data_IF_130018924430
#
_entry.id   IF_130018924430
#
_cell.length_a   1.000
_cell.length_b   1.000
_cell.length_c   1.000
_cell.angle_alpha   90.00
_cell.angle_beta   90.00
_cell.angle_gamma   90.00
#
_symmetry.space_group_name_H-M   'P 1'
#
loop_
_entity.id
_entity.type
_entity.pdbx_description
1 polymer ?
#
# COMPACT_ATOMS: atom_id res chain seq x y z
N UNK A 1 -4.97 17.77 35.53
CA UNK A 1 -4.29 17.04 34.62
C UNK A 1 -4.32 16.65 33.49
N UNK A 2 -5.38 16.96 32.30
CA UNK A 2 -5.86 16.11 31.28
C UNK A 2 -4.91 15.74 30.56
N UNK A 3 -4.54 14.36 30.40
CA UNK A 3 -3.52 13.56 29.40
C UNK A 3 -4.47 13.09 27.95
N UNK A 4 -3.44 13.45 27.09
CA UNK A 4 -4.38 13.84 25.70
C UNK A 4 -3.78 12.37 25.13
N UNK A 5 -4.37 11.43 24.96
CA UNK A 5 -4.05 10.02 24.49
C UNK A 5 -4.00 10.38 22.99
N UNK A 6 -2.66 10.14 22.51
CA UNK A 6 -2.99 10.21 21.05
C UNK A 6 -3.13 8.97 20.48
N UNK A 7 -4.69 9.35 19.46
CA UNK A 7 -5.29 7.69 18.94
C UNK A 7 -4.18 6.90 17.83
N UNK A 8 -4.57 5.70 18.48
CA UNK A 8 -3.84 4.61 18.10
C UNK A 8 -3.77 4.81 16.11
N UNK A 9 -2.47 4.70 15.55
CA UNK A 9 -2.20 4.21 14.52
C UNK A 9 -2.49 3.56 13.75
N UNK A 10 -3.84 4.49 12.51
CA UNK A 10 -4.77 3.02 11.61
C UNK A 10 -3.31 2.55 10.89
N UNK A 11 -2.75 1.63 11.21
CA UNK A 11 -1.95 0.88 10.17
C UNK A 11 -3.09 0.04 9.27
N UNK A 12 -3.01 -0.36 7.69
CA UNK A 12 -3.88 -1.13 7.31
C UNK A 12 -3.19 -2.46 7.57
N UNK A 13 -3.82 -3.13 8.33
CA UNK A 13 -3.59 -4.99 8.51
C UNK A 13 -3.48 -6.03 7.09
N UNK A 14 -3.98 -5.04 6.36
CA UNK A 14 -3.75 -6.18 4.48
C UNK A 14 -2.63 -5.92 4.26
N UNK A 15 -1.59 -4.84 4.42
CA UNK A 15 -0.23 -4.55 4.02
C UNK A 15 0.90 -5.27 4.35
N UNK A 16 0.83 -6.16 5.81
CA UNK A 16 1.54 -7.09 5.98
C UNK A 16 3.01 -5.96 6.16
N UNK A 17 3.13 -4.91 6.56
CA UNK A 17 3.91 -4.16 6.38
C UNK A 17 4.42 -3.35 5.03
N UNK A 18 4.32 -3.84 4.28
CA UNK A 18 4.38 -2.58 2.96
C UNK A 18 3.24 -2.51 2.33
N UNK A 19 3.12 -1.31 1.92
CA UNK A 19 1.56 -0.59 1.82
C UNK A 19 2.39 -0.77 -0.13
N UNK A 20 3.08 -0.61 -0.30
CA UNK A 20 3.69 -0.34 -1.81
C UNK A 20 5.37 -1.32 -1.89
N UNK A 21 5.22 -1.58 -3.47
CA UNK A 21 5.94 -2.53 -3.46
C UNK A 21 6.87 -1.67 -5.08
N UNK A 22 7.96 -1.80 -5.49
CA UNK A 22 8.61 -1.10 -6.46
C UNK A 22 8.67 -2.93 -7.29
N UNK A 23 8.64 -2.97 -8.44
CA UNK A 23 8.83 -4.01 -9.34
C UNK A 23 9.60 -4.07 -10.42
N UNK A 24 10.94 -3.99 -10.53
CA UNK A 24 11.11 -3.97 -11.97
C UNK A 24 11.02 -5.17 -12.95
N UNK A 25 10.29 -5.05 -14.26
CA UNK A 25 10.18 -5.52 -15.24
C UNK A 25 10.74 -6.20 -16.04
N UNK A 26 11.06 -7.27 -16.38
CA UNK A 26 12.17 -7.56 -17.05
C UNK A 26 11.95 -7.16 -18.52
N UNK A 27 13.54 -7.13 -19.16
CA UNK A 27 13.84 -6.72 -20.05
C UNK A 27 14.04 -5.03 -19.97
N UNK A 28 14.47 -4.47 -20.84
CA UNK A 28 14.86 -3.26 -21.09
C UNK A 28 13.81 -2.37 -22.28
N UNK A 29 13.57 -1.38 -22.28
CA UNK A 29 12.53 -0.29 -23.31
C UNK A 29 13.44 -0.31 -24.41
N UNK A 30 12.82 0.55 -25.33
CA UNK A 30 13.58 0.82 -26.66
C UNK A 30 15.07 1.41 -26.62
N UNK A 31 15.03 2.40 -25.48
CA UNK A 31 15.85 2.84 -25.17
C UNK A 31 16.98 2.73 -23.72
N UNK A 32 16.99 1.60 -23.72
CA UNK A 32 17.87 1.07 -22.43
C UNK A 32 17.48 0.85 -21.36
N UNK A 33 16.33 1.39 -20.66
CA UNK A 33 16.06 1.40 -19.51
C UNK A 33 15.17 0.39 -18.82
N UNK A 34 15.22 -0.27 -17.28
CA UNK A 34 14.56 -1.19 -16.78
C UNK A 34 13.33 -0.27 -16.54
N UNK A 35 12.25 -1.19 -16.76
CA UNK A 35 10.88 -0.73 -16.56
C UNK A 35 10.08 -1.19 -15.26
N UNK A 36 10.46 -0.22 -14.43
CA UNK A 36 9.94 -0.28 -13.10
C UNK A 36 8.48 0.32 -12.80
N UNK A 37 7.71 -0.83 -12.31
CA UNK A 37 6.29 -0.13 -11.68
C UNK A 37 5.87 -0.23 -10.79
N UNK A 38 5.41 0.43 -10.00
CA UNK A 38 4.96 0.09 -8.57
C UNK A 38 3.29 -0.24 -8.19
N UNK A 39 3.21 -1.49 -7.84
CA UNK A 39 2.63 -2.33 -7.35
C UNK A 39 2.03 -1.31 -5.54
N UNK A 40 0.49 -1.19 -5.71
CA UNK A 40 0.34 -0.53 -4.55
C UNK A 40 -1.02 -1.78 -3.64
N UNK A 41 -0.94 -1.31 -2.45
CA UNK A 41 -1.88 -2.16 -1.61
C UNK A 41 -3.58 -1.75 -1.37
N UNK A 42 -3.75 -2.80 -2.63
CA UNK A 42 -5.65 -2.28 -2.67
C UNK A 42 -6.45 -1.50 -1.98
N UNK A 43 -6.07 -2.10 -0.41
CA UNK A 43 -6.97 -1.69 0.48
C UNK A 43 -6.62 -0.13 1.17
N UNK A 44 -5.28 0.25 0.87
CA UNK A 44 -5.21 1.47 1.41
C UNK A 44 -4.50 2.70 0.15
N UNK A 45 -4.48 2.20 -1.03
CA UNK A 45 -3.72 2.30 -2.27
C UNK A 45 -2.60 3.12 -1.80
N UNK A 46 -1.78 2.47 -1.59
CA UNK A 46 -0.09 2.61 -1.28
C UNK A 46 0.00 3.55 0.18
N UNK A 47 -1.05 4.01 1.28
CA UNK A 47 -0.92 5.23 1.75
C UNK A 47 -0.19 4.68 3.69
N UNK A 48 -0.56 3.03 3.32
CA UNK A 48 0.04 2.23 4.91
C UNK A 48 -1.15 2.85 5.63
N UNK A 49 -2.30 3.36 5.58
CA UNK A 49 -3.02 3.69 6.46
C UNK A 49 -4.47 3.49 6.27
N UNK A 50 -5.47 2.60 6.94
CA UNK A 50 -6.39 2.34 7.13
C UNK A 50 -7.80 3.32 6.89
N UNK A 51 -8.40 4.49 5.72
CA UNK A 51 -9.30 5.08 6.48
C UNK A 51 -10.42 4.38 6.92
N UNK A 52 -11.18 4.80 7.74
CA UNK A 52 -12.49 4.20 8.20
C UNK A 52 -13.59 3.90 7.18
N UNK A 53 -13.42 3.35 5.77
CA UNK A 53 -14.54 3.19 4.94
C UNK A 53 -14.02 1.60 4.65
N UNK A 54 -14.39 0.61 5.46
CA UNK A 54 -14.79 -1.13 5.38
C UNK A 54 -14.68 -1.27 3.64
N UNK A 55 -13.13 -1.44 3.38
CA UNK A 55 -13.36 -1.67 2.11
C UNK A 55 -12.98 -3.43 2.14
N UNK A 56 -14.41 -3.55 1.51
CA UNK A 56 -14.83 -5.09 1.16
C UNK A 56 -13.76 -6.32 0.68
N UNK A 57 -14.38 -7.09 1.54
CA UNK A 57 -13.49 -8.53 0.86
C UNK A 57 -14.60 -8.87 -0.52
N UNK A 58 -13.29 -8.33 -1.20
CA UNK A 58 -13.63 -8.65 -2.65
C UNK A 58 -12.13 -8.40 -3.68
N UNK A 59 -11.25 -9.35 -3.81
CA UNK A 59 -11.24 -9.79 -5.33
C UNK A 59 -10.48 -10.75 -4.83
N UNK A 60 -10.54 -12.69 -4.58
CA UNK A 60 -9.90 -13.60 -4.92
C UNK A 60 -10.94 -13.88 -6.09
N UNK A 61 -10.30 -13.55 -7.83
CA UNK A 61 -11.04 -14.11 -8.90
C UNK A 61 -9.79 -14.15 -9.40
#
# INVERSE_FOLDING_TARGET
MTHRTRPPSRICPACDGFASAAITLGGRDHHGHLRTITAHCPACHGTGTARTTRAREAARA
#
